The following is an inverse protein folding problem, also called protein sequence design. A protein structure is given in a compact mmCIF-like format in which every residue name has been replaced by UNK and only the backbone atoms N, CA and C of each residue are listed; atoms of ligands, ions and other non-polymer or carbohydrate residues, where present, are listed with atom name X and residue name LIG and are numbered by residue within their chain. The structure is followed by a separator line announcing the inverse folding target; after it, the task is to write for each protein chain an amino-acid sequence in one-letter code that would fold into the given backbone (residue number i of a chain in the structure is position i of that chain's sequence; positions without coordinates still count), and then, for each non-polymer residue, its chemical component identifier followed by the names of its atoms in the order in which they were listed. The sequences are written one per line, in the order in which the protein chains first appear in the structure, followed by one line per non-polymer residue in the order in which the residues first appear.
data_IF_117109092692
#
_entry.id   IF_117109092692
#
_cell.length_a   1.000
_cell.length_b   1.000
_cell.length_c   1.000
_cell.angle_alpha   90.00
_cell.angle_beta   90.00
_cell.angle_gamma   90.00
#
_symmetry.space_group_name_H-M   'P 1'
#
loop_
_entity.id
_entity.type
_entity.pdbx_description
1 polymer ?
#
# COMPACT_ATOMS: atom_id res chain seq x y z
N UNK A 1 13.76 24.53 -6.19
CA UNK A 1 12.22 24.14 -5.09
C UNK A 1 11.70 23.32 -5.89
N UNK A 2 11.88 22.05 -5.79
CA UNK A 2 11.04 20.69 -6.54
C UNK A 2 11.22 19.27 -5.93
N UNK A 3 10.03 18.98 -5.78
CA UNK A 3 9.65 17.94 -6.03
C UNK A 3 9.26 16.58 -4.93
N UNK A 4 9.34 16.93 -3.25
CA UNK A 4 9.05 16.38 -2.08
C UNK A 4 7.69 15.76 -2.74
N UNK A 5 6.62 17.00 -2.57
CA UNK A 5 5.50 16.79 -3.51
C UNK A 5 4.93 15.97 -4.28
N UNK A 6 5.49 15.63 -5.72
CA UNK A 6 5.55 15.00 -6.45
C UNK A 6 5.58 13.11 -6.30
N UNK A 7 6.88 13.32 -5.21
CA UNK A 7 6.79 11.96 -4.89
C UNK A 7 5.78 10.94 -4.37
N UNK A 8 5.31 11.79 -3.47
CA UNK A 8 4.45 11.04 -2.75
C UNK A 8 3.22 11.14 -3.78
N UNK A 9 2.63 11.50 -4.54
CA UNK A 9 1.53 11.32 -5.35
C UNK A 9 1.85 10.34 -6.21
N UNK A 10 3.28 9.92 -7.05
CA UNK A 10 3.86 9.15 -7.82
C UNK A 10 3.70 7.53 -7.02
N UNK A 11 3.92 7.58 -5.76
CA UNK A 11 4.23 6.01 -4.64
C UNK A 11 2.31 6.51 -4.25
N UNK A 12 1.40 7.11 -4.08
CA UNK A 12 0.24 7.07 -3.93
C UNK A 12 -0.61 6.73 -5.10
N UNK A 13 -0.24 7.32 -6.27
CA UNK A 13 -0.44 6.40 -7.67
C UNK A 13 -0.54 5.05 -8.03
N UNK A 14 0.96 4.79 -8.12
CA UNK A 14 1.41 3.31 -7.98
C UNK A 14 0.44 2.50 -6.96
N UNK A 15 0.24 2.81 -5.63
CA UNK A 15 -0.41 1.75 -4.73
C UNK A 15 -1.80 1.99 -5.29
N UNK A 16 -2.56 3.14 -6.10
CA UNK A 16 -3.74 2.76 -6.56
C UNK A 16 -3.71 1.87 -8.32
N UNK A 17 -2.42 2.02 -8.91
CA UNK A 17 -2.59 1.50 -10.08
C UNK A 17 -1.93 -0.13 -10.09
N UNK A 18 -1.42 -0.12 -9.02
CA UNK A 18 -1.10 -1.68 -8.68
C UNK A 18 -1.67 -2.58 -7.22
N UNK A 19 -2.44 -1.75 -7.02
CA UNK A 19 -3.59 -2.41 -5.91
C UNK A 19 -4.76 -4.05 -6.74
N UNK A 20 -4.69 -5.19 -6.27
CA UNK A 20 -5.00 -5.86 -7.25
C UNK A 20 -6.61 -6.14 -7.17
N UNK A 21 -7.03 -5.27 -7.18
CA UNK A 21 -8.84 -5.07 -6.75
C UNK A 21 -9.24 -6.74 -7.74
N UNK A 22 -8.87 -7.42 -7.76
CA UNK A 22 -9.77 -8.93 -8.36
C UNK A 22 -10.58 -9.25 -7.22
N UNK A 23 -11.71 -8.62 -7.43
CA UNK A 23 -12.32 -9.34 -6.29
C UNK A 23 -13.35 -10.53 -7.21
N UNK A 24 -13.04 -11.72 -6.22
CA UNK A 24 -13.34 -12.88 -6.54
C UNK A 24 -14.49 -12.71 -5.46
N UNK A 25 -15.69 -12.92 -5.93
CA UNK A 25 -17.20 -13.00 -4.96
C UNK A 25 -16.88 -14.61 -4.74
N UNK A 26 -17.39 -14.80 -3.15
CA UNK A 26 -17.75 -15.88 -2.57
C UNK A 26 -16.75 -16.34 -1.31
N UNK A 27 -15.64 -15.44 -0.68
CA UNK A 27 -14.81 -15.87 0.47
C UNK A 27 -14.90 -13.97 1.13
N UNK A 28 -15.93 -13.46 1.26
CA UNK A 28 -15.32 -11.82 1.20
C UNK A 28 -16.00 -11.24 2.99
N UNK A 29 -15.79 -11.59 3.65
CA UNK A 29 -16.59 -11.28 4.53
C UNK A 29 -15.81 -10.67 5.23
N UNK A 30 -14.04 -11.28 6.02
CA UNK A 30 -13.37 -10.54 6.70
C UNK A 30 -12.40 -9.86 5.64
N UNK A 31 -12.25 -10.14 4.38
CA UNK A 31 -11.27 -9.73 3.65
C UNK A 31 -11.34 -8.10 3.17
N UNK A 32 -12.46 -8.19 2.85
CA UNK A 32 -13.28 -6.66 2.30
C UNK A 32 -13.03 -5.71 3.33
N UNK A 33 -13.33 -5.94 4.67
CA UNK A 33 -12.94 -4.77 5.51
C UNK A 33 -11.75 -4.84 5.98
N UNK A 34 -11.45 -5.32 6.69
CA UNK A 34 -8.88 -5.74 6.55
C UNK A 34 -8.44 -4.91 5.18
N UNK A 35 -9.16 -4.99 4.06
CA UNK A 35 -8.38 -4.48 2.90
C UNK A 35 -8.86 -2.52 2.69
N UNK A 36 -10.07 -2.56 3.23
CA UNK A 36 -10.00 -1.11 3.16
C UNK A 36 -10.18 -0.36 4.33
N UNK A 37 -9.80 -1.36 5.92
CA UNK A 37 -8.71 -0.35 6.88
C UNK A 37 -7.71 -0.63 6.25
N UNK A 38 -7.08 -1.51 6.15
CA UNK A 38 -5.53 -0.92 6.07
C UNK A 38 -4.86 0.16 4.62
N UNK A 39 -5.84 0.11 3.92
CA UNK A 39 -6.26 1.11 2.38
C UNK A 39 -6.18 2.38 3.45
N UNK A 40 -7.17 2.62 4.30
CA UNK A 40 -6.99 3.74 5.22
C UNK A 40 -5.67 4.35 6.52
N UNK A 41 -5.28 3.30 7.02
CA UNK A 41 -4.01 2.82 7.27
C UNK A 41 -3.04 3.80 6.72
N UNK A 42 -2.65 3.36 5.70
CA UNK A 42 -1.50 3.38 4.53
C UNK A 42 -1.72 4.94 4.19
N UNK A 43 -2.61 5.31 3.53
CA UNK A 43 -3.39 6.84 2.96
C UNK A 43 -2.89 7.69 3.79
N UNK A 44 -3.82 7.53 5.37
CA UNK A 44 -3.30 9.02 6.16
C UNK A 44 -1.83 8.22 6.82
N UNK A 45 -1.28 7.29 6.89
CA UNK A 45 0.02 6.96 7.90
C UNK A 45 -0.03 7.09 8.71
N UNK A 46 -1.13 6.02 9.31
CA UNK A 46 -1.60 5.92 10.91
C UNK A 46 -0.59 5.24 11.21
N UNK A 47 0.37 5.33 12.47
CA UNK A 47 1.15 4.25 13.20
C UNK A 47 0.71 2.25 13.33
N UNK A 48 1.55 1.66 13.57
CA UNK A 48 1.24 0.06 13.80
C UNK A 48 0.09 0.68 14.93
N UNK A 49 0.83 1.19 16.32
CA UNK A 49 -0.01 1.13 17.68
C UNK A 49 -0.97 1.83 17.37
N UNK A 50 -1.44 3.04 16.84
CA UNK A 50 -2.29 3.64 16.69
C UNK A 50 -4.22 3.26 15.82
N UNK A 51 -3.22 1.93 15.07
CA UNK A 51 -4.14 1.40 13.69
C UNK A 51 -4.75 0.15 14.66
N UNK A 52 -3.85 -0.20 15.96
CA UNK A 52 -4.19 -1.77 16.10
C UNK A 52 -5.02 -1.30 17.10
N UNK A 53 -5.01 0.02 17.95
CA UNK A 53 -6.12 0.47 18.93
C UNK A 53 -7.09 0.45 18.21
N UNK A 54 -7.30 0.91 17.02
CA UNK A 54 -8.80 1.15 15.88
C UNK A 54 -9.37 -0.02 15.78
N UNK A 55 -8.55 -1.22 15.20
CA UNK A 55 -9.01 -2.74 14.77
C UNK A 55 -9.62 -2.95 16.41
N UNK A 56 -8.67 -2.66 17.40
CA UNK A 56 -9.64 -3.56 18.66
C UNK A 56 -10.86 -2.62 19.00
N UNK A 57 -11.26 -1.74 19.18
CA UNK A 57 -11.96 -0.69 19.42
C UNK A 57 -13.22 -1.26 17.81
N UNK A 58 -13.12 -1.75 16.98
CA UNK A 58 -14.00 -1.92 15.99
C UNK A 58 -14.34 -3.73 16.19
N UNK A 59 -13.54 -4.68 16.91
CA UNK A 59 -13.67 -5.88 16.83
C UNK A 59 -14.86 -5.76 18.39
N UNK A 60 -14.55 -4.99 19.02
CA UNK A 60 -15.85 -5.05 19.79
C UNK A 60 -17.16 -4.22 19.68
N UNK A 61 -17.51 -3.29 18.61
CA UNK A 61 -17.89 -2.75 18.04
C UNK A 61 -19.09 -4.16 17.04
N UNK A 62 -18.39 -5.04 16.71
CA UNK A 62 -19.03 -5.79 15.93
C UNK A 62 -19.20 -7.22 16.28
N UNK A 63 -20.80 -7.63 15.60
CA UNK A 63 -20.99 -9.01 15.82
C UNK A 63 -20.22 -10.30 15.96
N UNK A 64 -19.96 -10.99 16.80
CA UNK A 64 -19.31 -12.16 16.57
C UNK A 64 -18.61 -12.80 14.98
N UNK A 65 -19.48 -12.95 14.61
CA UNK A 65 -19.25 -13.45 13.28
C UNK A 65 -18.33 -12.83 12.00
N UNK A 66 -18.02 -11.19 12.51
CA UNK A 66 -17.22 -10.30 11.76
C UNK A 66 -16.28 -10.08 12.47
N UNK A 67 -15.04 -11.09 11.79
CA UNK A 67 -14.10 -11.19 12.57
C UNK A 67 -12.72 -10.62 11.71
N UNK A 68 -12.68 -8.91 12.11
CA UNK A 68 -11.58 -8.17 11.32
C UNK A 68 -10.38 -8.78 12.66
N UNK A 69 -9.03 -8.89 11.62
CA UNK A 69 -8.40 -8.65 13.01
C UNK A 69 -8.10 -7.91 13.69
N UNK A 70 -7.44 -8.08 14.37
CA UNK A 70 -6.88 -7.06 15.42
C UNK A 70 -5.70 -6.22 15.76
N UNK A 71 -5.26 -6.71 14.83
CA UNK A 71 -3.68 -6.08 14.53
C UNK A 71 -3.49 -5.84 13.20
N UNK A 72 -2.08 -4.77 12.94
CA UNK A 72 -2.15 -4.71 11.90
C UNK A 72 -1.33 -5.68 11.20
N UNK A 73 0.03 -6.72 12.36
CA UNK A 73 0.22 -7.90 11.64
C UNK A 73 -0.79 -8.33 11.23
N UNK A 74 -1.58 -9.18 11.94
CA UNK A 74 -2.36 -10.09 11.68
C UNK A 74 -3.77 -9.69 10.10
N UNK A 75 -3.84 -8.26 10.07
CA UNK A 75 -3.73 -7.45 8.96
C UNK A 75 -3.31 -7.90 7.80
N UNK A 76 -1.94 -7.87 7.75
CA UNK A 76 -0.67 -7.61 6.97
C UNK A 76 -0.79 -9.32 6.22
N UNK A 77 -1.03 -10.38 7.40
CA UNK A 77 -0.77 -11.44 6.92
C UNK A 77 -2.10 -12.22 6.41
N UNK A 78 -3.16 -11.74 6.48
CA UNK A 78 -4.27 -11.88 5.69
C UNK A 78 -4.67 -11.39 4.21
N UNK A 79 -3.75 -9.96 4.24
CA UNK A 79 -3.64 -9.61 2.96
C UNK A 79 -2.52 -9.83 2.42
N UNK A 80 -1.57 -10.63 2.64
CA UNK A 80 -0.13 -11.09 1.99
C UNK A 80 0.18 -11.29 0.73
N UNK A 81 -0.71 -12.85 0.50
CA UNK A 81 -1.03 -13.30 -0.22
C UNK A 81 -1.81 -12.81 -1.66
N UNK A 82 -2.43 -11.76 -1.48
CA UNK A 82 -3.17 -10.56 -2.36
C UNK A 82 -1.89 -9.49 -2.45
N UNK A 83 -0.70 -9.42 -2.04
CA UNK A 83 0.18 -8.48 -2.16
C UNK A 83 1.16 -9.03 -2.62
N UNK A 84 1.35 -10.30 -3.13
CA UNK A 84 1.99 -10.48 -4.42
C UNK A 84 2.42 -10.40 -5.41
N UNK A 85 1.12 -10.22 -5.73
CA UNK A 85 0.57 -9.38 -7.24
C UNK A 85 0.89 -7.46 -7.29
N UNK A 86 1.52 -7.17 -6.13
CA UNK A 86 2.37 -5.80 -6.31
C UNK A 86 3.22 -5.69 -6.70
N UNK A 87 3.62 -5.14 -8.01
CA UNK A 87 4.62 -5.43 -8.52
C UNK A 87 5.89 -4.07 -8.12
N UNK A 88 6.97 -4.62 -7.50
CA UNK A 88 7.74 -3.76 -7.05
C UNK A 88 8.68 -2.81 -8.13
N UNK A 89 8.63 -1.57 -8.09
CA UNK A 89 9.07 -0.33 -8.55
C UNK A 89 10.21 0.54 -8.11
N UNK A 90 11.12 0.25 -9.19
CA UNK A 90 12.63 0.68 -8.66
C UNK A 90 12.49 2.48 -8.60
N UNK A 91 12.92 2.71 -7.54
CA UNK A 91 13.03 4.12 -7.25
C UNK A 91 14.39 4.80 -7.22
N UNK A 92 14.48 6.22 -7.51
CA UNK A 92 15.76 6.55 -7.80
C UNK A 92 16.25 6.86 -6.46
N UNK A 93 17.62 6.52 -6.21
CA UNK A 93 18.46 6.65 -4.82
C UNK A 93 18.20 8.13 -4.33
N UNK A 94 18.20 9.08 -5.03
CA UNK A 94 17.68 10.57 -4.82
C UNK A 94 16.55 10.88 -5.01
N UNK A 95 15.64 9.64 -4.46
CA UNK A 95 14.26 10.63 -3.95
C UNK A 95 14.30 11.48 -5.27
N UNK A 96 13.81 10.98 -6.69
CA UNK A 96 13.38 11.57 -7.66
C UNK A 96 12.56 11.51 -8.40
N UNK A 97 12.20 10.19 -9.07
CA UNK A 97 11.05 9.69 -9.62
C UNK A 97 11.05 8.17 -8.96
N UNK A 98 9.94 7.45 -9.73
CA UNK A 98 9.79 6.15 -10.04
C UNK A 98 10.16 5.58 -11.18
N UNK A 99 11.03 4.67 -11.55
CA UNK A 99 10.90 3.90 -12.95
C UNK A 99 9.46 3.32 -13.67
N UNK A 100 8.65 3.93 -13.67
CA UNK A 100 7.21 3.38 -13.65
C UNK A 100 6.88 3.96 -15.81
N UNK A 101 5.96 3.58 -16.29
CA UNK A 101 4.94 4.46 -17.32
C UNK A 101 6.76 4.73 -17.85
N UNK A 102 6.49 5.62 -18.70
CA UNK A 102 7.50 6.69 -19.79
C UNK A 102 9.09 6.18 -19.40
N UNK A 103 9.12 6.11 -17.99
CA UNK A 103 10.21 6.19 -17.67
C UNK A 103 10.87 4.35 -16.98
N UNK A 104 10.02 3.52 -17.24
CA UNK A 104 10.19 1.95 -17.02
C UNK A 104 11.39 1.23 -17.98
N UNK A 105 11.75 1.90 -19.09
CA UNK A 105 13.00 1.72 -19.81
C UNK A 105 14.25 2.73 -19.82
N UNK A 106 13.75 3.36 -18.60
CA UNK A 106 15.00 4.41 -18.47
C UNK A 106 16.38 3.47 -17.59
N UNK A 107 17.56 3.49 -17.90
CA UNK A 107 18.32 3.79 -17.03
C UNK A 107 19.06 3.90 -16.22
N UNK A 108 18.51 5.31 -16.14
CA UNK A 108 19.01 6.90 -15.68
C UNK A 108 18.03 7.71 -15.00
N UNK A 109 17.87 8.42 -13.97
CA UNK A 109 17.37 9.26 -13.43
C UNK A 109 17.23 10.60 -14.63
N UNK A 110 16.29 10.99 -14.75
CA UNK A 110 16.16 12.17 -15.70
C UNK A 110 16.81 13.51 -15.33
N UNK A 111 16.10 13.56 -14.00
CA UNK A 111 16.53 15.13 -12.70
C UNK A 111 17.76 14.67 -12.51
N UNK A 112 17.99 13.91 -11.43
CA UNK A 112 19.58 13.93 -11.36
C UNK A 112 20.67 12.90 -11.58
N UNK A 113 20.50 12.32 -12.89
CA UNK A 113 21.75 11.60 -13.41
C UNK A 113 21.86 10.48 -13.12
N UNK A 114 21.38 9.57 -11.96
CA UNK A 114 21.76 8.60 -10.92
C UNK A 114 21.14 7.30 -11.77
N UNK A 115 22.40 6.39 -11.74
CA UNK A 115 21.47 5.25 -12.28
C UNK A 115 20.80 4.50 -11.29
N UNK A 116 19.58 3.31 -12.42
CA UNK A 116 18.46 2.90 -11.67
C UNK A 116 19.15 1.87 -10.66
N UNK A 117 20.35 1.06 -11.30
CA UNK A 117 20.80 0.26 -9.98
C UNK A 117 21.74 -0.02 -9.22
N UNK A 118 21.46 1.49 -8.72
CA UNK A 118 22.32 1.53 -7.96
C UNK A 118 21.41 1.94 -6.35
#
# INVERSE_FOLDING_TARGET
MTNTYSMSRDVDDHYRDNCPMNFVEDVEIPLYPAAVLYKYKTMYGYSNKSFDNLLEILCDMLPELNTIPNSTRSVEMLLKPFQLDCIRIHACVNDCCLFRNDLEKSETCPKCGSSRWK
#
